data_IF_933221363177
#
_entry.id   IF_933221363177
#
_cell.length_a   1.000
_cell.length_b   1.000
_cell.length_c   1.000
_cell.angle_alpha   90.00
_cell.angle_beta   90.00
_cell.angle_gamma   90.00
#
_symmetry.space_group_name_H-M   'P 1'
#
loop_
_entity.id
_entity.type
_entity.pdbx_description
1 polymer ?
#
# COMPACT_ATOMS: atom_id res chain seq x y z
N UNK A 1 -52.78 -64.58 -22.51
CA UNK A 1 -53.39 -63.92 -21.47
C UNK A 1 -53.02 -62.91 -20.54
N UNK A 2 -53.40 -61.95 -20.12
CA UNK A 2 -53.10 -60.95 -19.14
C UNK A 2 -51.40 -61.22 -18.47
N UNK A 3 -51.87 -62.75 -17.98
CA UNK A 3 -50.21 -63.05 -16.88
C UNK A 3 -49.07 -63.02 -17.96
N UNK A 4 -49.70 -63.76 -19.42
CA UNK A 4 -48.59 -63.63 -19.90
C UNK A 4 -47.92 -61.75 -20.46
N UNK A 5 -48.91 -61.44 -20.54
CA UNK A 5 -48.65 -59.89 -21.09
C UNK A 5 -47.28 -59.40 -19.69
N UNK A 6 -47.77 -59.66 -18.85
CA UNK A 6 -46.93 -59.45 -17.20
C UNK A 6 -45.84 -59.44 -17.26
N UNK A 7 -45.60 -61.24 -17.73
CA UNK A 7 -44.58 -61.61 -17.97
C UNK A 7 -43.67 -61.00 -18.78
N UNK A 8 -44.11 -61.03 -20.34
CA UNK A 8 -43.17 -60.15 -21.19
C UNK A 8 -43.23 -58.70 -21.18
N UNK A 9 -43.33 -57.99 -19.26
CA UNK A 9 -43.37 -56.70 -19.38
C UNK A 9 -44.16 -55.54 -19.95
N UNK A 10 -44.92 -56.36 -20.51
CA UNK A 10 -46.07 -55.14 -20.92
C UNK A 10 -46.88 -54.54 -19.96
N UNK A 11 -47.05 -53.95 -19.02
CA UNK A 11 -48.08 -53.10 -18.00
C UNK A 11 -49.18 -52.52 -18.73
N UNK A 12 -49.17 -51.69 -20.07
CA UNK A 12 -50.24 -51.22 -20.24
C UNK A 12 -51.57 -51.87 -20.93
N UNK A 13 -52.08 -52.30 -19.31
CA UNK A 13 -53.18 -52.93 -19.38
C UNK A 13 -54.42 -52.25 -18.39
N UNK A 14 -55.20 -52.01 -19.36
CA UNK A 14 -56.08 -51.13 -19.26
C UNK A 14 -57.26 -51.95 -17.63
N UNK A 15 -57.25 -52.95 -17.81
CA UNK A 15 -58.74 -53.21 -16.56
C UNK A 15 -58.35 -55.00 -16.97
N UNK A 16 -57.62 -56.11 -15.80
CA UNK A 16 -58.01 -56.66 -15.66
C UNK A 16 -59.23 -57.09 -15.52
N UNK A 17 -60.01 -58.56 -16.60
CA UNK A 17 -61.20 -59.06 -16.53
C UNK A 17 -61.46 -59.47 -14.95
N UNK A 18 -62.90 -59.08 -14.88
CA UNK A 18 -63.53 -59.81 -14.26
C UNK A 18 -63.84 -60.48 -13.60
N UNK A 19 -63.64 -61.53 -12.46
CA UNK A 19 -63.62 -63.07 -12.28
C UNK A 19 -64.60 -62.92 -11.06
N UNK A 20 -65.76 -64.23 -11.13
CA UNK A 20 -67.05 -64.07 -10.26
C UNK A 20 -66.48 -65.28 -9.89
N UNK A 21 -67.42 -65.18 -8.14
CA UNK A 21 -67.11 -66.04 -7.14
C UNK A 21 -65.69 -65.73 -6.57
N UNK A 22 -65.08 -67.03 -6.08
CA UNK A 22 -63.62 -66.85 -5.36
C UNK A 22 -62.49 -66.33 -5.81
N UNK A 23 -62.96 -66.09 -7.17
CA UNK A 23 -61.71 -65.82 -8.03
C UNK A 23 -61.76 -64.36 -8.11
N UNK A 24 -62.74 -63.74 -7.68
CA UNK A 24 -62.94 -62.09 -7.97
C UNK A 24 -61.62 -61.44 -7.18
N UNK A 25 -61.18 -61.88 -6.08
CA UNK A 25 -60.21 -61.14 -5.13
C UNK A 25 -58.85 -61.21 -6.12
N UNK A 26 -58.35 -62.39 -6.88
CA UNK A 26 -57.32 -62.24 -7.95
C UNK A 26 -57.35 -61.56 -8.96
N UNK A 27 -58.44 -60.70 -9.23
CA UNK A 27 -58.41 -59.79 -10.96
C UNK A 27 -58.34 -58.10 -9.97
N UNK A 28 -58.56 -58.10 -8.33
CA UNK A 28 -58.55 -57.11 -7.82
C UNK A 28 -57.31 -56.90 -7.18
N UNK A 29 -56.24 -57.92 -6.89
CA UNK A 29 -54.89 -58.01 -6.50
C UNK A 29 -53.98 -57.78 -7.45
N UNK A 30 -54.36 -58.03 -9.06
CA UNK A 30 -53.83 -58.19 -10.26
C UNK A 30 -53.82 -56.83 -10.54
N UNK A 31 -55.10 -56.17 -10.81
CA UNK A 31 -55.02 -54.66 -10.77
C UNK A 31 -53.92 -53.82 -10.09
N UNK A 32 -54.12 -53.99 -8.46
CA UNK A 32 -52.94 -53.52 -7.53
C UNK A 32 -51.75 -53.56 -8.00
N UNK A 33 -51.10 -54.66 -8.49
CA UNK A 33 -49.72 -55.17 -8.54
C UNK A 33 -49.66 -54.16 -10.09
N UNK A 34 -50.14 -54.18 -10.71
CA UNK A 34 -50.29 -53.60 -12.14
C UNK A 34 -50.06 -52.65 -12.07
N UNK A 35 -50.80 -51.66 -11.05
CA UNK A 35 -51.06 -49.92 -11.42
C UNK A 35 -49.83 -49.32 -9.99
N UNK A 36 -49.49 -50.28 -9.24
CA UNK A 36 -48.24 -50.13 -8.74
C UNK A 36 -46.76 -49.88 -9.16
N UNK A 37 -46.72 -51.41 -10.08
CA UNK A 37 -45.82 -51.61 -11.02
C UNK A 37 -45.93 -50.37 -11.93
N UNK A 38 -46.51 -49.65 -12.48
CA UNK A 38 -46.70 -48.84 -13.17
C UNK A 38 -46.44 -47.51 -12.76
N UNK A 39 -46.60 -47.02 -11.48
CA UNK A 39 -46.27 -45.69 -10.77
C UNK A 39 -44.85 -45.98 -10.30
N UNK A 40 -44.48 -46.92 -9.92
CA UNK A 40 -42.87 -47.38 -9.58
C UNK A 40 -42.16 -47.07 -10.67
N UNK A 41 -42.51 -47.14 -11.63
CA UNK A 41 -41.53 -47.54 -12.83
C UNK A 41 -41.60 -46.08 -13.40
N UNK A 42 -42.63 -45.35 -13.51
CA UNK A 42 -42.67 -43.82 -13.95
C UNK A 42 -41.63 -43.07 -12.40
N UNK A 43 -42.77 -43.12 -11.34
CA UNK A 43 -40.96 -42.65 -10.33
C UNK A 43 -39.63 -42.65 -10.85
N UNK A 44 -39.25 -44.05 -11.19
CA UNK A 44 -37.74 -44.35 -11.69
C UNK A 44 -37.41 -43.93 -12.41
N UNK A 45 -38.31 -43.65 -13.76
CA UNK A 45 -37.86 -42.97 -14.87
C UNK A 45 -37.63 -41.41 -14.59
N UNK A 46 -38.58 -41.09 -14.02
CA UNK A 46 -38.70 -39.52 -13.26
C UNK A 46 -37.43 -39.28 -12.59
N UNK A 47 -37.22 -40.17 -11.38
CA UNK A 47 -36.13 -39.85 -10.92
C UNK A 47 -34.35 -40.13 -11.29
N UNK A 48 -34.26 -40.90 -12.37
CA UNK A 48 -33.53 -40.83 -13.44
C UNK A 48 -33.09 -40.02 -14.07
N UNK A 49 -34.33 -38.89 -15.24
CA UNK A 49 -34.34 -38.14 -15.63
C UNK A 49 -33.58 -36.53 -14.67
N UNK A 50 -34.18 -36.76 -13.34
CA UNK A 50 -33.61 -35.48 -12.69
C UNK A 50 -32.35 -36.29 -12.18
N UNK A 51 -31.96 -37.24 -12.04
CA UNK A 51 -30.28 -37.64 -12.02
C UNK A 51 -29.54 -37.73 -12.87
N UNK A 52 -30.03 -37.88 -14.16
CA UNK A 52 -29.38 -37.14 -15.30
C UNK A 52 -29.21 -35.38 -15.52
N UNK A 53 -30.01 -34.74 -15.44
CA UNK A 53 -30.27 -33.23 -15.43
C UNK A 53 -28.56 -32.75 -14.11
N UNK A 54 -29.31 -33.34 -13.07
CA UNK A 54 -28.15 -32.96 -12.18
C UNK A 54 -26.84 -32.88 -12.27
N UNK A 55 -26.48 -34.32 -12.65
CA UNK A 55 -25.17 -34.57 -13.30
C UNK A 55 -24.74 -33.64 -14.34
N UNK A 56 -25.43 -33.71 -15.61
CA UNK A 56 -25.16 -32.43 -16.53
C UNK A 56 -24.51 -31.21 -15.08
N UNK A 57 -25.72 -30.32 -14.74
CA UNK A 57 -25.21 -29.62 -14.12
C UNK A 57 -23.91 -28.83 -13.41
N UNK A 58 -23.67 -30.75 -12.58
CA UNK A 58 -22.42 -30.78 -11.77
C UNK A 58 -21.20 -30.80 -12.87
N UNK A 59 -21.23 -31.42 -14.17
CA UNK A 59 -20.35 -31.57 -14.87
C UNK A 59 -20.00 -29.89 -15.11
N UNK A 60 -20.66 -28.96 -16.04
CA UNK A 60 -20.57 -27.93 -16.38
C UNK A 60 -20.19 -26.63 -14.82
N UNK A 61 -20.64 -27.17 -13.65
CA UNK A 61 -19.86 -26.34 -12.82
C UNK A 61 -18.43 -27.08 -12.54
N UNK A 62 -18.29 -27.73 -12.34
CA UNK A 62 -16.84 -28.26 -12.52
C UNK A 62 -15.64 -27.72 -13.13
N UNK A 63 -16.59 -28.25 -14.46
CA UNK A 63 -15.75 -27.64 -16.00
C UNK A 63 -15.41 -25.67 -15.51
N UNK A 64 -16.39 -25.12 -15.08
CA UNK A 64 -16.04 -23.64 -14.78
C UNK A 64 -15.00 -23.64 -13.30
N UNK A 65 -15.37 -24.69 -12.30
CA UNK A 65 -14.46 -24.75 -11.39
C UNK A 65 -13.00 -24.55 -11.86
N UNK A 66 -12.65 -25.87 -12.69
CA UNK A 66 -11.46 -26.00 -13.50
C UNK A 66 -10.48 -24.47 -13.84
N UNK A 67 -11.30 -24.31 -14.89
CA UNK A 67 -11.05 -22.85 -15.31
C UNK A 67 -11.00 -21.78 -14.51
N UNK A 68 -11.82 -21.53 -13.33
CA UNK A 68 -11.11 -20.13 -12.58
C UNK A 68 -10.33 -20.65 -11.82
N UNK A 69 -9.85 -22.21 -11.61
CA UNK A 69 -8.48 -22.40 -10.94
C UNK A 69 -7.62 -22.86 -11.63
N UNK A 70 -7.65 -22.89 -13.25
CA UNK A 70 -6.59 -22.02 -14.05
C UNK A 70 -5.89 -20.41 -14.09
N UNK A 71 -7.07 -19.99 -13.58
CA UNK A 71 -7.36 -18.67 -13.94
C UNK A 71 -6.83 -18.04 -12.34
N UNK A 72 -6.77 -18.48 -11.30
CA UNK A 72 -6.42 -18.27 -10.13
C UNK A 72 -4.74 -18.67 -9.69
N UNK A 73 -4.28 -19.94 -10.47
CA UNK A 73 -2.81 -19.98 -10.71
C UNK A 73 -2.25 -19.28 -11.17
N UNK A 74 -2.84 -18.44 -12.52
CA UNK A 74 -1.69 -17.41 -12.76
C UNK A 74 -2.01 -16.54 -12.08
N UNK A 75 -2.74 -15.91 -11.75
CA UNK A 75 -2.71 -14.90 -10.92
C UNK A 75 -1.87 -14.65 -9.65
N UNK A 76 -1.88 -16.27 -9.08
CA UNK A 76 -1.10 -16.42 -8.17
C UNK A 76 0.94 -16.19 -8.75
N UNK A 77 1.03 -16.78 -9.88
CA UNK A 77 2.29 -16.58 -10.35
C UNK A 77 2.42 -15.34 -10.28
N UNK A 78 1.84 -14.36 -11.00
CA UNK A 78 1.78 -12.67 -10.63
C UNK A 78 2.08 -12.03 -9.23
N UNK A 79 1.16 -12.43 -8.53
CA UNK A 79 1.35 -12.09 -7.38
C UNK A 79 2.75 -12.65 -6.43
N UNK A 80 3.38 -13.72 -7.07
CA UNK A 80 4.66 -14.37 -6.44
C UNK A 80 5.84 -13.53 -6.93
N UNK A 81 5.71 -13.24 -8.53
CA UNK A 81 6.21 -12.46 -8.64
C UNK A 81 6.63 -10.96 -7.89
N UNK A 82 5.40 -10.63 -8.03
CA UNK A 82 5.52 -9.26 -7.22
C UNK A 82 5.93 -9.20 -5.74
N UNK A 83 5.37 -10.27 -4.93
CA UNK A 83 6.20 -10.41 -3.49
C UNK A 83 7.73 -10.72 -3.56
N UNK A 84 8.18 -11.37 -4.78
CA UNK A 84 9.78 -11.59 -4.85
C UNK A 84 9.97 -10.20 -4.84
N UNK A 85 9.88 -9.03 -5.69
CA UNK A 85 10.54 -7.77 -6.12
C UNK A 85 9.74 -7.26 -4.56
N UNK A 86 9.52 -7.24 -4.20
CA UNK A 86 8.96 -6.44 -2.37
C UNK A 86 9.99 -6.72 -1.72
N UNK A 87 10.07 -8.17 -2.13
CA UNK A 87 11.27 -8.51 -0.79
C UNK A 87 12.53 -8.46 -0.78
N UNK A 88 12.87 -8.20 -2.54
CA UNK A 88 13.95 -7.12 -2.49
C UNK A 88 14.61 -6.16 -2.50
N UNK A 89 13.21 -5.25 -2.75
CA UNK A 89 13.32 -3.54 -2.24
C UNK A 89 13.13 -3.68 -0.75
N UNK A 90 12.43 -4.52 0.23
CA UNK A 90 12.59 -4.34 1.61
C UNK A 90 13.84 -4.34 2.00
N UNK A 91 14.56 -5.60 1.59
CA UNK A 91 16.58 -5.94 1.74
C UNK A 91 17.23 -4.97 1.44
N UNK A 92 16.46 -3.82 0.73
CA UNK A 92 17.68 -3.03 -0.63
C UNK A 92 17.06 -1.67 0.52
N UNK A 93 16.19 -1.91 1.13
CA UNK A 93 15.60 -0.38 2.00
C UNK A 93 16.50 -0.74 3.06
N UNK A 94 16.57 -1.76 3.69
CA UNK A 94 16.67 -2.01 4.96
C UNK A 94 18.47 -1.92 5.22
N UNK A 95 19.29 -1.55 4.15
CA UNK A 95 20.22 -2.03 3.57
C UNK A 95 21.36 -0.49 3.33
N UNK A 96 20.24 0.13 3.01
CA UNK A 96 20.55 1.64 2.34
C UNK A 96 20.14 2.97 4.08
N UNK A 97 19.09 2.42 4.74
CA UNK A 97 18.90 2.53 5.97
C UNK A 97 20.49 2.55 6.70
N UNK A 98 20.58 1.68 6.60
CA UNK A 98 22.48 0.93 7.50
C UNK A 98 23.63 1.64 6.85
N UNK A 99 23.37 2.01 5.97
CA UNK A 99 24.42 2.97 5.39
C UNK A 99 24.07 4.00 5.41
N UNK A 100 23.30 4.94 5.49
CA UNK A 100 22.71 6.13 6.38
C UNK A 100 22.63 6.40 7.21
N UNK A 101 22.80 5.71 8.40
CA UNK A 101 23.39 5.71 9.57
C UNK A 101 24.62 5.79 9.50
N UNK A 102 25.34 5.36 8.82
CA UNK A 102 26.48 4.99 9.03
C UNK A 102 27.44 6.78 8.94
N UNK A 103 25.88 7.13 7.45
CA UNK A 103 26.79 8.58 6.98
C UNK A 103 26.55 9.73 8.04
N UNK A 104 25.69 9.49 8.65
CA UNK A 104 24.95 10.24 9.42
C UNK A 104 26.01 10.57 10.96
N UNK A 105 26.11 8.91 11.46
CA UNK A 105 27.30 9.16 12.56
C UNK A 105 28.57 9.88 12.10
N UNK A 106 29.27 9.77 11.15
CA UNK A 106 30.34 10.48 10.08
C UNK A 106 30.23 11.61 9.90
N UNK A 107 29.32 12.30 10.09
CA UNK A 107 29.09 13.83 9.75
C UNK A 107 28.32 14.25 11.24
N UNK A 108 27.97 13.27 12.24
CA UNK A 108 28.03 14.20 13.35
C UNK A 108 29.39 14.39 14.07
N UNK A 109 30.23 13.39 13.98
CA UNK A 109 31.84 12.99 14.12
C UNK A 109 32.39 14.59 13.79
N UNK A 110 31.89 14.91 12.27
CA UNK A 110 32.75 16.01 11.57
C UNK A 110 32.52 17.26 12.23
N UNK A 111 31.30 17.21 12.21
CA UNK A 111 30.33 18.39 13.00
C UNK A 111 31.07 18.53 14.80
N UNK A 112 31.37 17.79 15.20
CA UNK A 112 31.36 18.02 16.80
C UNK A 112 33.41 18.42 16.47
N UNK A 113 33.92 18.13 15.68
CA UNK A 113 35.29 18.12 15.62
C UNK A 113 34.87 19.44 14.96
N UNK A 114 34.94 20.00 14.26
CA UNK A 114 34.58 21.45 13.62
C UNK A 114 33.75 22.41 14.89
N UNK A 115 32.83 21.56 15.54
CA UNK A 115 32.84 22.88 16.98
C UNK A 115 34.05 22.78 17.80
N UNK A 116 34.98 21.91 18.10
CA UNK A 116 35.42 21.84 19.39
C UNK A 116 37.20 22.86 18.43
N UNK A 117 37.12 22.87 16.78
CA UNK A 117 38.37 23.74 16.62
C UNK A 117 37.88 24.95 16.70
N UNK A 118 36.18 25.30 16.27
CA UNK A 118 35.64 26.62 16.94
C UNK A 118 35.91 27.36 18.24
N UNK A 119 35.40 26.11 19.37
CA UNK A 119 36.29 26.47 20.30
C UNK A 119 38.25 27.14 20.91
N UNK A 120 38.65 26.44 19.78
CA UNK A 120 39.98 26.55 19.82
C UNK A 120 40.37 27.87 19.26
N UNK A 121 39.35 28.60 17.75
CA UNK A 121 39.69 29.59 17.45
C UNK A 121 39.06 30.79 18.45
N UNK A 122 37.74 30.72 18.93
CA UNK A 122 37.32 31.13 19.92
C UNK A 122 38.78 31.99 20.97
N UNK A 123 39.43 30.76 21.49
CA UNK A 123 40.47 30.93 22.41
C UNK A 123 41.67 31.93 21.97
N UNK A 124 41.69 31.45 20.78
CA UNK A 124 42.79 31.96 20.28
C UNK A 124 42.62 34.07 19.93
N UNK A 125 41.31 34.13 19.27
CA UNK A 125 40.89 35.51 19.19
C UNK A 125 40.83 36.07 20.64
N UNK A 126 40.34 35.25 22.08
CA UNK A 126 40.37 35.78 22.76
C UNK A 126 42.04 36.38 23.33
N UNK A 127 43.19 35.52 23.02
CA UNK A 127 44.51 35.96 23.32
C UNK A 127 44.70 37.22 22.35
N UNK A 128 44.38 37.25 21.18
CA UNK A 128 44.65 38.02 20.88
C UNK A 128 44.17 39.52 20.84
N UNK A 129 42.74 39.49 21.65
CA UNK A 129 42.51 40.75 21.92
C UNK A 129 43.29 40.73 22.77
N UNK A 130 43.50 40.00 24.13
CA UNK A 130 44.32 40.57 25.33
C UNK A 130 45.62 41.31 25.03
N UNK A 131 46.56 40.42 23.89
CA UNK A 131 47.64 41.19 23.54
C UNK A 131 47.49 42.45 22.87
N UNK A 132 46.63 42.73 22.07
CA UNK A 132 46.32 44.03 21.55
C UNK A 132 45.69 45.30 22.55
N UNK A 133 45.17 45.09 23.53
CA UNK A 133 44.78 45.67 24.99
C UNK A 133 45.99 46.07 25.30
N UNK A 134 47.29 44.98 25.80
CA UNK A 134 48.49 45.59 26.36
C UNK A 134 49.32 45.98 25.91
N UNK A 135 49.11 45.74 24.38
CA UNK A 135 49.70 46.87 23.01
C UNK A 135 49.32 47.86 23.22
N UNK A 136 47.83 48.23 23.01
CA UNK A 136 47.56 49.37 23.08
C UNK A 136 47.66 50.48 24.53
N UNK A 137 48.10 49.86 25.56
CA UNK A 137 48.16 50.09 26.63
C UNK A 137 49.99 50.72 26.77
N UNK A 138 50.96 50.08 26.30
CA UNK A 138 52.53 50.27 25.99
C UNK A 138 52.21 51.76 24.82
N UNK A 139 51.44 51.63 23.94
CA UNK A 139 51.46 52.67 22.76
C UNK A 139 51.20 54.23 23.24
N UNK A 140 50.49 53.76 24.62
CA UNK A 140 49.79 55.28 25.12
C UNK A 140 50.96 55.33 26.18
N UNK A 141 51.73 54.99 26.83
CA UNK A 141 52.78 55.24 28.03
C UNK A 141 54.04 55.83 26.40
N UNK A 142 54.21 55.30 25.14
CA UNK A 142 55.01 55.46 24.27
C UNK A 142 54.38 57.33 24.12
N UNK A 143 53.23 57.35 23.77
CA UNK A 143 52.67 59.09 23.69
C UNK A 143 53.05 59.93 24.40
N UNK A 144 52.79 59.12 25.77
CA UNK A 144 53.01 59.87 26.94
C UNK A 144 54.88 60.29 26.83
N UNK A 145 55.49 59.68 26.81
CA UNK A 145 57.14 59.12 27.25
C UNK A 145 56.97 60.89 25.64
N UNK A 146 56.58 60.33 24.62
CA UNK A 146 56.84 61.38 23.31
C UNK A 146 56.56 63.06 23.77
N UNK A 147 55.12 63.13 24.48
CA UNK A 147 54.59 63.79 24.95
C UNK A 147 55.70 65.08 26.10
N UNK A 148 56.51 64.21 26.80
CA UNK A 148 56.98 64.87 27.94
C UNK A 148 58.65 65.05 27.09
N UNK A 149 58.80 64.41 26.01
CA UNK A 149 60.07 64.59 25.21
C UNK A 149 59.96 65.97 25.02
N UNK A 150 59.12 66.22 24.45
CA UNK A 150 58.48 67.31 23.55
C UNK A 150 58.42 68.53 24.41
N UNK A 151 58.24 68.68 25.60
CA UNK A 151 58.32 69.60 26.77
C UNK A 151 59.62 69.98 27.09
N UNK A 152 60.65 68.67 27.57
CA UNK A 152 61.77 69.20 28.03
C UNK A 152 62.44 69.35 26.87
N UNK A 153 62.45 69.56 25.38
CA UNK A 153 62.93 69.66 24.48
C UNK A 153 62.84 70.99 24.20
N UNK A 154 60.99 71.54 24.49
CA UNK A 154 60.66 73.13 24.62
C UNK A 154 61.31 73.62 25.89
N UNK A 155 61.42 73.31 26.93
CA UNK A 155 61.99 74.29 28.16
C UNK A 155 63.49 74.18 27.83
N UNK A 156 64.50 73.25 27.16
CA UNK A 156 65.89 73.22 26.90
C UNK A 156 66.21 74.19 25.59
N UNK A 157 65.07 73.95 24.36
CA UNK A 157 65.25 75.67 23.23
C UNK A 157 65.47 76.84 23.80
N UNK A 158 64.13 77.14 24.90
CA UNK A 158 64.04 78.48 25.79
C UNK A 158 65.54 78.79 26.65
N UNK A 159 66.17 77.79 27.33
CA UNK A 159 67.34 77.98 28.20
C UNK A 159 68.52 78.10 27.31
N UNK A 160 68.52 77.76 25.70
CA UNK A 160 69.08 77.53 25.02
C UNK A 160 69.53 79.25 24.40
N UNK A 161 68.65 79.32 24.23
CA UNK A 161 67.48 81.11 23.83
C UNK A 161 68.19 82.41 24.88
N UNK A 162 68.29 81.59 26.15
CA UNK A 162 68.53 82.28 27.21
C UNK A 162 69.70 82.76 27.22
N UNK A 163 70.49 81.54 27.04
CA UNK A 163 71.86 81.81 26.91
C UNK A 163 72.76 82.44 25.49
N UNK A 164 72.23 82.90 24.66
CA UNK A 164 71.87 83.85 23.86
C UNK A 164 73.57 82.78 22.85
N UNK A 165 74.67 83.51 22.58
CA UNK A 165 75.70 83.79 21.79
C UNK A 165 75.83 82.07 21.84
N UNK A 166 76.08 82.06 23.42
CA UNK A 166 76.87 80.78 23.81
C UNK A 166 76.07 79.20 24.02
N UNK A 167 74.50 79.68 23.35
CA UNK A 167 73.22 78.54 23.49
C UNK A 167 73.14 77.73 22.42
N UNK A 168 74.07 78.88 21.25
CA UNK A 168 73.12 78.27 19.95
C UNK A 168 73.07 77.09 19.28
N UNK A 169 74.88 76.46 19.55
CA UNK A 169 74.97 74.53 19.38
C UNK A 169 73.81 73.51 20.20
N UNK A 170 73.16 73.93 21.71
CA UNK A 170 72.33 73.59 22.14
C UNK A 170 70.74 73.70 21.57
N UNK A 171 70.36 75.07 21.23
CA UNK A 171 69.06 75.22 20.38
C UNK A 171 68.97 74.25 19.34
N UNK A 172 69.85 73.67 18.35
CA UNK A 172 69.89 72.76 17.25
C UNK A 172 69.71 71.92 17.93
N UNK A 173 70.62 71.39 19.19
CA UNK A 173 69.92 69.91 19.38
C UNK A 173 68.52 69.42 20.12
N UNK A 174 67.82 70.62 21.03
CA UNK A 174 66.61 70.80 21.39
C UNK A 174 65.74 71.13 20.08
N UNK A 175 65.59 71.39 19.03
CA UNK A 175 65.02 71.62 17.75
C UNK A 175 64.81 70.12 17.83
N UNK A 176 65.75 69.49 17.43
CA UNK A 176 65.67 68.18 16.84
C UNK A 176 65.04 67.32 17.36
N UNK A 177 65.48 66.95 18.73
CA UNK A 177 64.86 66.69 19.84
C UNK A 177 63.46 66.71 20.29
N UNK A 178 63.24 68.23 19.89
CA UNK A 178 61.76 68.22 19.71
C UNK A 178 60.81 68.05 18.27
N UNK A 179 61.23 67.57 17.17
CA UNK A 179 60.97 66.82 15.97
C UNK A 179 60.62 65.72 16.13
N UNK A 180 61.40 65.23 16.47
CA UNK A 180 61.62 63.39 16.72
C UNK A 180 60.90 63.14 17.66
N UNK A 181 60.82 64.00 19.14
CA UNK A 181 59.44 64.00 20.03
C UNK A 181 57.95 63.69 19.14
N UNK A 182 57.74 64.97 18.14
CA UNK A 182 56.22 65.18 17.64
C UNK A 182 56.04 63.87 16.49
N UNK A 183 57.55 63.68 15.82
CA UNK A 183 57.33 61.92 15.20
C UNK A 183 57.05 61.04 15.57
N UNK A 184 57.57 60.95 17.25
CA UNK A 184 57.20 59.50 18.15
C UNK A 184 55.56 60.03 18.22
N UNK A 185 55.34 60.72 18.43
CA UNK A 185 53.74 61.10 18.92
C UNK A 185 52.91 60.87 17.92
N UNK A 186 53.21 60.76 16.67
CA UNK A 186 52.72 60.92 15.28
C UNK A 186 52.45 59.68 14.96
N UNK A 187 53.72 58.53 14.84
CA UNK A 187 54.07 56.68 14.96
C UNK A 187 52.99 56.21 16.02
N UNK A 188 53.29 56.92 17.28
CA UNK A 188 52.38 56.58 18.09
C UNK A 188 50.77 56.27 17.99
N UNK A 189 50.42 57.61 17.62
CA UNK A 189 48.74 57.80 17.09
C UNK A 189 48.77 57.11 15.82
N UNK A 190 49.24 56.82 14.78
CA UNK A 190 49.41 55.81 14.19
C UNK A 190 49.19 54.41 14.15
N UNK A 191 49.95 53.83 15.09
CA UNK A 191 49.62 52.63 15.81
C UNK A 191 48.68 52.34 16.32
N UNK A 192 48.07 53.38 16.95
CA UNK A 192 46.94 53.38 18.12
C UNK A 192 46.03 53.36 16.88
N UNK A 193 45.63 53.28 16.43
CA UNK A 193 44.48 53.70 14.96
C UNK A 193 44.59 52.33 14.60
N UNK A 194 45.73 51.78 14.41
CA UNK A 194 46.00 50.10 13.61
C UNK A 194 45.71 49.06 14.88
N UNK A 195 46.17 49.54 16.03
CA UNK A 195 45.51 48.66 17.04
C UNK A 195 44.17 48.80 17.31
N UNK A 196 43.79 49.68 17.16
CA UNK A 196 41.69 49.89 17.68
C UNK A 196 41.15 48.84 15.99
N UNK A 197 41.41 49.26 14.82
CA UNK A 197 40.75 48.63 13.83
C UNK A 197 41.09 47.43 14.12
N UNK A 198 42.42 46.85 14.30
CA UNK A 198 42.62 45.52 14.91
C UNK A 198 41.86 44.57 15.50
N UNK A 199 41.50 45.40 16.76
CA UNK A 199 40.62 44.81 17.44
C UNK A 199 39.28 44.60 17.56
N UNK A 200 38.61 45.32 16.46
CA UNK A 200 37.22 45.37 15.84
C UNK A 200 37.04 44.42 14.94
N UNK A 201 38.21 44.59 14.15
CA UNK A 201 37.93 42.99 13.40
C UNK A 201 38.33 41.68 14.28
N UNK A 202 39.23 41.55 15.34
CA UNK A 202 38.97 40.01 16.23
C UNK A 202 37.62 40.58 16.59
N UNK A 203 36.76 41.48 17.27
CA UNK A 203 35.34 41.30 17.97
C UNK A 203 34.17 40.80 16.42
N UNK A 204 34.64 41.44 14.87
CA UNK A 204 33.97 40.72 14.31
C UNK A 204 33.88 38.97 13.93
N UNK A 205 35.49 38.76 14.17
CA UNK A 205 35.63 37.33 14.10
C UNK A 205 35.37 36.67 14.93
N UNK A 206 35.43 36.80 16.37
CA UNK A 206 34.85 36.60 17.54
C UNK A 206 33.19 36.15 17.30
N UNK A 207 32.59 36.82 16.52
CA UNK A 207 31.37 36.80 16.68
C UNK A 207 30.64 35.72 15.82
N UNK A 208 31.52 35.47 14.68
CA UNK A 208 31.71 35.06 13.42
C UNK A 208 31.66 33.53 13.57
N UNK A 209 32.86 33.58 14.95
CA UNK A 209 33.65 31.78 15.01
C UNK A 209 32.06 31.66 16.12
N UNK A 210 32.15 32.53 17.12
CA UNK A 210 30.62 32.15 17.68
C UNK A 210 29.40 31.53 17.50
N UNK A 211 28.95 32.33 16.00
CA UNK A 211 27.68 31.86 15.53
C UNK A 211 27.91 30.52 14.56
N UNK A 212 29.29 30.39 14.26
CA UNK A 212 29.41 28.95 13.42
C UNK A 212 29.53 27.85 14.60
N UNK A 213 29.90 27.83 15.74
CA UNK A 213 29.55 26.74 16.59
C UNK A 213 28.50 26.74 16.84
N UNK A 214 27.83 27.24 16.74
CA UNK A 214 26.25 27.53 17.35
C UNK A 214 25.43 26.52 16.02
N UNK A 215 25.84 26.58 14.79
CA UNK A 215 25.07 26.31 14.08
C UNK A 215 25.61 24.92 13.60
N UNK A 216 27.18 24.56 14.12
CA UNK A 216 27.25 23.22 14.01
C UNK A 216 27.14 22.48 15.38
N UNK A 217 26.44 23.06 16.35
CA UNK A 217 25.83 22.66 16.97
C UNK A 217 24.55 22.03 16.89
N UNK A 218 23.62 22.93 16.38
CA UNK A 218 22.34 22.67 15.49
C UNK A 218 22.67 21.36 14.14
N UNK A 219 23.55 21.43 13.76
CA UNK A 219 24.05 20.55 12.39
C UNK A 219 23.80 18.96 13.47
N UNK A 220 25.02 18.54 14.56
CA UNK A 220 25.17 18.09 15.30
C UNK A 220 23.62 17.16 15.94
N UNK A 221 22.73 18.14 16.71
CA UNK A 221 21.32 17.91 17.12
C UNK A 221 20.36 17.20 15.73
N UNK A 222 20.59 18.03 14.60
CA UNK A 222 19.59 17.65 13.31
C UNK A 222 20.18 16.14 12.93
N UNK A 223 21.15 16.39 13.12
CA UNK A 223 22.07 14.48 12.21
C UNK A 223 21.85 13.71 13.15
N UNK A 224 21.89 13.46 14.41
CA UNK A 224 21.32 12.85 15.68
C UNK A 224 20.07 12.40 15.49
N UNK A 225 18.89 13.40 15.05
CA UNK A 225 17.81 13.35 15.19
C UNK A 225 17.51 12.54 13.73
N UNK A 226 18.19 12.59 12.89
CA UNK A 226 18.31 11.84 11.10
C UNK A 226 18.56 10.17 11.65
N UNK A 227 19.78 10.20 12.34
CA UNK A 227 20.47 8.89 12.68
C UNK A 227 19.38 7.54 13.39
N UNK A 228 18.49 8.86 14.75
CA UNK A 228 17.65 7.72 15.35
C UNK A 228 16.33 7.33 13.90
N UNK A 229 16.07 8.04 13.28
CA UNK A 229 14.71 8.33 12.09
C UNK A 229 15.33 6.66 11.56
N UNK A 230 16.84 6.93 10.68
CA UNK A 230 17.27 5.90 9.84
C UNK A 230 17.48 4.93 10.86
N UNK A 231 17.22 4.69 11.99
CA UNK A 231 17.55 3.49 13.15
C UNK A 231 15.88 2.64 12.59
N UNK A 232 14.91 3.34 13.06
CA UNK A 232 13.20 3.08 13.03
C UNK A 232 13.44 2.62 11.57
N UNK A 233 14.10 3.06 10.70
CA UNK A 233 14.00 2.89 9.27
C UNK A 233 14.34 1.52 8.80
N UNK A 234 15.26 0.87 9.48
CA UNK A 234 15.61 -0.18 9.03
C UNK A 234 15.31 -1.73 9.76
N UNK A 235 14.85 -1.16 11.53
CA UNK A 235 13.73 -2.26 12.13
C UNK A 235 13.03 -2.45 11.38
N UNK A 236 11.90 -1.29 11.03
CA UNK A 236 10.51 -1.21 10.20
C UNK A 236 11.25 -2.07 8.71
N UNK A 237 11.99 -2.24 8.33
CA UNK A 237 12.41 -2.82 7.28
C UNK A 237 12.59 -4.57 7.28
N UNK A 238 12.71 -4.67 8.56
CA UNK A 238 13.43 -6.22 8.92
C UNK A 238 12.32 -6.78 9.52
N UNK A 239 11.05 -6.19 10.21
CA UNK A 239 9.75 -6.46 10.27
C UNK A 239 9.08 -6.74 9.18
N UNK A 240 9.47 -5.90 7.82
CA UNK A 240 8.78 -6.04 6.93
C UNK A 240 8.79 -7.34 6.23
N UNK A 241 10.19 -7.74 5.83
CA UNK A 241 11.25 -8.53 5.23
C UNK A 241 10.22 -10.04 6.18
N UNK A 242 10.26 -9.88 7.40
CA UNK A 242 9.07 -11.06 8.06
C UNK A 242 8.37 -11.10 7.54
N UNK A 243 7.22 -9.81 7.32
CA UNK A 243 5.70 -9.70 7.20
C UNK A 243 5.78 -10.74 5.59
N UNK A 244 6.71 -10.15 4.61
CA UNK A 244 6.93 -10.62 3.15
C UNK A 244 7.21 -12.59 3.46
N UNK A 245 7.43 -13.00 4.08
CA UNK A 245 8.07 -14.28 4.29
C UNK A 245 6.84 -14.93 4.27
N UNK A 246 6.07 -14.50 5.85
CA UNK A 246 4.82 -15.16 5.85
C UNK A 246 4.14 -14.80 4.97
N UNK A 247 3.75 -13.71 3.90
CA UNK A 247 3.12 -13.83 3.04
C UNK A 247 3.22 -14.93 1.98
N UNK A 248 4.56 -14.85 1.87
CA UNK A 248 5.25 -16.40 1.08
C UNK A 248 4.52 -17.52 0.72
N UNK A 249 4.63 -17.73 2.38
CA UNK A 249 4.01 -19.01 2.76
C UNK A 249 2.62 -19.23 2.69
N UNK A 250 1.74 -17.92 3.06
CA UNK A 250 -0.02 -18.34 2.76
C UNK A 250 0.15 -18.63 0.96
N UNK A 251 0.73 -17.75 0.17
CA UNK A 251 0.37 -18.00 -1.17
C UNK A 251 1.11 -19.25 -1.47
N UNK A 252 2.08 -20.12 -0.91
CA UNK A 252 1.94 -21.58 -1.13
C UNK A 252 0.98 -22.13 -0.87
N UNK A 253 0.26 -22.24 0.73
CA UNK A 253 -0.78 -22.75 0.18
C UNK A 253 -1.92 -22.47 -0.18
N UNK A 254 -2.31 -21.33 -0.71
CA UNK A 254 -3.47 -21.14 -1.57
C UNK A 254 -3.17 -21.49 -2.96
N UNK A 255 -2.02 -21.73 -2.84
CA UNK A 255 -1.26 -22.85 -4.38
C UNK A 255 -1.84 -23.95 -4.14
N UNK A 256 -1.57 -24.52 -3.20
CA UNK A 256 -1.98 -25.83 -2.68
C UNK A 256 -3.40 -26.31 -2.80
N UNK A 257 -4.49 -25.03 -2.26
CA UNK A 257 -5.71 -25.34 -2.34
C UNK A 257 -6.45 -25.05 -4.07
N UNK A 258 -5.87 -24.21 -4.84
CA UNK A 258 -5.85 -23.93 -6.37
C UNK A 258 -5.96 -25.23 -6.92
N UNK A 259 -4.58 -25.76 -6.90
CA UNK A 259 -4.44 -27.39 -7.25
C UNK A 259 -5.38 -28.36 -7.02
N UNK A 260 -5.92 -28.48 -5.63
CA UNK A 260 -6.11 -29.28 -5.01
C UNK A 260 -8.39 -29.28 -5.75
N UNK A 261 -8.18 -27.95 -5.92
CA UNK A 261 -9.58 -27.35 -6.72
C UNK A 261 -9.83 -27.87 -7.56
N UNK A 262 -9.14 -27.49 -8.78
CA UNK A 262 -8.54 -28.25 -9.93
C UNK A 262 -8.69 -29.97 -10.14
N UNK A 263 -7.95 -30.87 -9.56
CA UNK A 263 -8.71 -32.07 -9.45
C UNK A 263 -10.00 -32.26 -8.91
N UNK A 264 -10.23 -31.86 -7.77
CA UNK A 264 -11.63 -32.06 -7.62
C UNK A 264 -12.40 -31.70 -8.34
N UNK A 265 -12.02 -30.64 -9.29
CA UNK A 265 -12.99 -30.46 -10.53
C UNK A 265 -13.32 -31.55 -11.48
N UNK A 266 -12.21 -32.29 -11.70
CA UNK A 266 -11.86 -32.43 -13.09
C UNK A 266 -12.40 -34.50 -12.49
N UNK A 267 -12.64 -34.66 -11.01
CA UNK A 267 -13.02 -35.83 -10.35
C UNK A 267 -14.33 -36.17 -10.45
N UNK A 268 -14.84 -34.51 -9.78
CA UNK A 268 -16.29 -34.56 -10.03
C UNK A 268 -16.26 -34.49 -11.31
N UNK A 269 -16.21 -33.93 -12.27
CA UNK A 269 -17.14 -33.86 -13.71
C UNK A 269 -16.78 -35.31 -14.51
N UNK A 270 -15.91 -36.30 -13.97
CA UNK A 270 -15.88 -37.70 -14.12
C UNK A 270 -16.84 -38.15 -13.61
N UNK A 271 -17.25 -38.08 -11.89
CA UNK A 271 -18.18 -39.11 -11.46
C UNK A 271 -19.37 -38.44 -11.86
N UNK A 272 -19.84 -37.22 -12.35
CA UNK A 272 -21.09 -36.39 -13.15
C UNK A 272 -21.35 -37.83 -14.10
N UNK A 273 -20.29 -37.61 -15.32
CA UNK A 273 -20.73 -38.17 -16.13
C UNK A 273 -20.96 -39.42 -16.56
N UNK A 274 -20.61 -40.53 -15.23
CA UNK A 274 -21.02 -41.89 -14.85
C UNK A 274 -22.23 -41.58 -14.09
N UNK A 275 -22.78 -40.82 -13.54
CA UNK A 275 -23.88 -40.67 -12.64
C UNK A 275 -25.05 -40.46 -13.74
N UNK A 276 -25.05 -39.84 -14.71
CA UNK A 276 -25.25 -39.40 -16.02
C UNK A 276 -26.00 -40.74 -17.30
N UNK A 277 -24.77 -41.29 -17.09
CA UNK A 277 -24.70 -42.52 -18.06
C UNK A 277 -25.15 -43.74 -17.03
N UNK A 278 -25.17 -43.72 -16.08
CA UNK A 278 -26.39 -45.02 -15.04
C UNK A 278 -27.41 -44.00 -15.11
N UNK A 279 -27.62 -42.87 -14.81
CA UNK A 279 -29.19 -42.74 -15.02
C UNK A 279 -29.87 -43.05 -16.39
N UNK A 280 -29.17 -42.86 -17.42
CA UNK A 280 -29.30 -43.28 -18.78
C UNK A 280 -29.90 -45.42 -19.10
N UNK A 281 -28.91 -45.50 -18.64
CA UNK A 281 -29.47 -46.91 -18.22
C UNK A 281 -30.29 -47.43 -17.60
N UNK A 282 -30.38 -46.45 -16.12
CA UNK A 282 -31.73 -46.78 -15.58
C UNK A 282 -33.08 -46.49 -16.17
N UNK A 283 -32.55 -45.36 -17.07
CA UNK A 283 -34.03 -45.08 -17.65
C UNK A 283 -34.47 -46.54 -19.05
N UNK A 284 -33.40 -46.92 -19.81
CA UNK A 284 -33.21 -48.03 -20.45
C UNK A 284 -34.09 -48.68 -20.15
N UNK A 285 -33.58 -49.27 -18.80
CA UNK A 285 -34.38 -50.39 -18.17
C UNK A 285 -35.55 -50.84 -17.87
N UNK A 286 -35.96 -49.44 -17.37
CA UNK A 286 -37.46 -48.84 -17.32
C UNK A 286 -37.79 -49.03 -18.74
N UNK A 287 -37.61 -48.52 -20.22
CA UNK A 287 -37.98 -48.49 -21.18
C UNK A 287 -38.40 -49.24 -21.70
N UNK A 288 -37.97 -50.91 -21.20
CA UNK A 288 -37.88 -52.27 -21.69
C UNK A 288 -39.33 -52.82 -21.47
N UNK A 289 -40.00 -52.09 -20.69
CA UNK A 289 -41.31 -52.25 -20.01
C UNK A 289 -42.91 -51.36 -20.50
N UNK A 290 -43.34 -51.86 -21.18
CA UNK A 290 -44.56 -51.22 -22.22
C UNK A 290 -45.56 -50.52 -20.59
N UNK A 291 -45.04 -48.92 -20.28
CA UNK A 291 -46.65 -48.77 -19.16
C UNK A 291 -47.54 -48.18 -19.76
N UNK A 292 -48.54 -48.33 -19.20
CA UNK A 292 -50.01 -47.54 -19.59
C UNK A 292 -49.92 -46.12 -19.57
N UNK A 293 -50.09 -45.64 -20.87
CA UNK A 293 -50.51 -44.21 -21.10
C UNK A 293 -51.23 -43.44 -20.36
N UNK A 294 -50.69 -42.50 -19.88
CA UNK A 294 -51.73 -41.12 -18.88
C UNK A 294 -52.52 -40.85 -20.27
N UNK A 295 -53.32 -41.03 -20.43
CA UNK A 295 -54.33 -39.93 -21.25
C UNK A 295 -54.33 -38.74 -20.44
N UNK A 296 -53.51 -38.12 -20.53
CA UNK A 296 -53.61 -36.50 -19.47
C UNK A 296 -54.67 -35.84 -19.69
N UNK A 297 -55.76 -36.55 -18.81
CA UNK A 297 -57.35 -35.45 -18.59
C UNK A 297 -57.10 -34.22 -18.76
N UNK A 298 -55.76 -33.33 -18.45
CA UNK A 298 -55.32 -32.00 -18.43
C UNK A 298 -55.81 -31.24 -19.53
N UNK A 299 -54.50 -31.66 -20.38
CA UNK A 299 -54.87 -31.52 -22.12
C UNK A 299 -56.31 -31.42 -22.83
N UNK A 300 -57.59 -32.63 -22.78
CA UNK A 300 -58.32 -32.60 -22.72
C UNK A 300 -59.72 -31.80 -22.56
N UNK A 301 -59.11 -31.49 -21.13
CA UNK A 301 -60.39 -29.72 -20.68
C UNK A 301 -59.61 -28.26 -21.27
N UNK A 302 -58.43 -28.30 -22.43
CA UNK A 302 -58.23 -27.27 -23.34
C UNK A 302 -59.49 -27.07 -24.15
N UNK A 303 -59.73 -27.99 -24.75
CA UNK A 303 -61.05 -28.24 -25.83
C UNK A 303 -62.46 -27.63 -25.31
N UNK A 304 -62.50 -27.36 -23.69
CA UNK A 304 -63.84 -27.02 -23.06
C UNK A 304 -63.42 -25.47 -22.13
N UNK A 305 -62.38 -24.90 -22.35
CA UNK A 305 -62.20 -23.74 -22.20
C UNK A 305 -62.82 -22.56 -22.77
N UNK A 306 -63.51 -21.56 -22.26
CA UNK A 306 -64.35 -20.94 -22.74
C UNK A 306 -63.54 -19.88 -24.09
N UNK A 307 -64.16 -19.59 -25.10
CA UNK A 307 -63.27 -18.91 -26.15
C UNK A 307 -62.45 -17.43 -25.53
N UNK A 308 -63.15 -16.85 -24.17
CA UNK A 308 -62.43 -15.50 -23.55
C UNK A 308 -61.12 -16.00 -23.01
N UNK A 309 -60.88 -17.44 -22.50
CA UNK A 309 -59.64 -17.64 -21.62
C UNK A 309 -58.34 -17.81 -22.74
N UNK A 310 -59.26 -18.51 -24.03
CA UNK A 310 -58.14 -18.90 -24.54
C UNK A 310 -57.37 -18.00 -25.61
N UNK A 311 -58.11 -16.56 -25.76
CA UNK A 311 -57.47 -15.61 -26.33
C UNK A 311 -57.30 -14.99 -25.00
N UNK A 312 -57.19 -14.70 -23.43
CA UNK A 312 -56.51 -14.27 -22.87
C UNK A 312 -55.27 -14.68 -22.20
N UNK A 313 -54.96 -15.97 -23.23
CA UNK A 313 -54.01 -16.56 -22.74
C UNK A 313 -52.80 -16.66 -24.16
N UNK A 314 -53.48 -16.66 -25.17
CA UNK A 314 -53.03 -15.68 -26.82
C UNK A 314 -52.39 -14.53 -26.46
N UNK A 315 -53.30 -13.34 -26.03
CA UNK A 315 -52.72 -11.72 -25.28
C UNK A 315 -51.64 -12.12 -24.36
N UNK A 316 -51.52 -13.33 -23.63
CA UNK A 316 -49.82 -13.15 -23.05
C UNK A 316 -49.09 -13.77 -23.27
N UNK A 317 -49.30 -14.35 -24.12
CA UNK A 317 -48.05 -14.68 -25.02
C UNK A 317 -47.67 -14.05 -26.03
N UNK A 318 -48.61 -13.01 -26.50
CA UNK A 318 -48.27 -12.31 -27.30
C UNK A 318 -47.27 -10.98 -27.25
N UNK A 319 -47.98 -10.76 -25.60
CA UNK A 319 -47.02 -9.68 -24.66
C UNK A 319 -45.80 -10.04 -24.53
N UNK A 320 -46.01 -11.61 -23.90
CA UNK A 320 -44.57 -12.10 -23.99
C UNK A 320 -43.30 -11.85 -25.02
N UNK A 321 -43.95 -12.05 -26.26
CA UNK A 321 -43.08 -12.20 -27.12
C UNK A 321 -42.78 -10.55 -27.95
N UNK A 322 -43.42 -9.63 -27.13
CA UNK A 322 -42.73 -8.57 -27.45
C UNK A 322 -42.51 -7.31 -26.57
N UNK A 323 -41.47 -8.09 -26.04
CA UNK A 323 -40.47 -7.46 -25.17
C UNK A 323 -39.27 -7.35 -25.85
N UNK A 324 -39.23 -5.70 -26.33
CA UNK A 324 -37.70 -5.13 -27.72
C UNK A 324 -36.86 -6.06 -27.15
N UNK A 325 -35.93 -6.61 -27.74
CA UNK A 325 -34.65 -6.74 -28.07
C UNK A 325 -33.53 -5.11 -28.13
N UNK A 326 -33.11 -4.83 -26.74
CA UNK A 326 -32.40 -3.16 -26.52
C UNK A 326 -30.89 -3.29 -27.44
N UNK A 327 -31.10 -2.79 -28.80
CA UNK A 327 -29.95 -2.47 -29.47
C UNK A 327 -29.27 -1.76 -28.90
N UNK A 328 -28.07 -1.55 -28.95
CA UNK A 328 -27.34 -0.74 -28.05
C UNK A 328 -26.97 0.83 -29.46
N UNK A 329 -27.13 1.64 -29.54
CA UNK A 329 -26.68 2.94 -30.00
C UNK A 329 -26.07 3.96 -29.72
N UNK A 330 -24.72 4.04 -28.97
CA UNK A 330 -23.82 5.40 -28.50
C UNK A 330 -25.07 6.43 -29.01
N UNK A 331 -25.43 7.82 -27.95
CA UNK A 331 -24.81 8.67 -28.53
C UNK A 331 -25.06 9.50 -27.20
N UNK A 332 -23.98 10.76 -26.89
CA UNK A 332 -23.39 11.90 -25.78
C UNK A 332 -25.01 13.06 -25.72
N UNK A 333 -24.72 13.31 -24.28
CA UNK A 333 -24.79 15.10 -24.00
C UNK A 333 -26.37 15.24 -23.32
N UNK A 334 -25.88 15.54 -21.59
CA UNK A 334 -26.96 16.51 -21.37
C UNK A 334 -27.86 16.48 -20.22
N UNK A 335 -27.28 16.42 -19.18
CA UNK A 335 -27.57 17.39 -18.05
C UNK A 335 -28.98 16.89 -17.76
N UNK A 336 -29.03 17.20 -16.26
CA UNK A 336 -30.47 17.30 -15.42
C UNK A 336 -30.98 16.53 -14.84
N UNK A 337 -31.51 15.80 -13.75
CA UNK A 337 -32.46 16.44 -12.82
C UNK A 337 -33.57 14.87 -12.48
N UNK A 338 -33.85 14.28 -11.21
CA UNK A 338 -34.84 13.74 -10.88
C UNK A 338 -34.90 12.77 -10.60
N UNK A 339 -34.71 11.74 -9.40
CA UNK A 339 -35.58 10.42 -8.87
C UNK A 339 -36.58 9.72 -9.26
N UNK A 340 -36.26 8.71 -9.58
CA UNK A 340 -37.22 7.82 -8.97
C UNK A 340 -36.91 6.23 -8.67
N UNK A 341 -37.28 5.73 -7.53
CA UNK A 341 -36.98 4.06 -7.25
C UNK A 341 -36.61 2.93 -8.14
N UNK A 342 -36.16 2.25 -8.29
CA UNK A 342 -36.57 1.03 -8.43
C UNK A 342 -35.73 -0.10 -7.72
N UNK A 343 -35.91 -0.95 -7.00
CA UNK A 343 -35.59 -2.24 -6.15
C UNK A 343 -34.51 -2.91 -6.88
N UNK A 344 -33.18 -2.81 -6.55
CA UNK A 344 -32.44 -3.93 -6.99
C UNK A 344 -32.47 -4.93 -5.86
N UNK A 345 -31.82 -6.13 -6.54
CA UNK A 345 -31.73 -7.33 -6.48
C UNK A 345 -30.09 -7.21 -5.29
N UNK A 346 -30.62 -7.39 -4.11
CA UNK A 346 -28.74 -7.30 -3.21
C UNK A 346 -28.23 -7.98 -3.45
N UNK A 347 -26.80 -7.49 -3.98
CA UNK A 347 -25.68 -8.56 -4.09
C UNK A 347 -25.18 -7.66 -2.10
N UNK A 348 -24.56 -8.78 -1.57
CA UNK A 348 -23.79 -8.33 -0.03
C UNK A 348 -22.80 -7.71 -0.18
N UNK A 349 -22.54 -6.69 -0.28
CA UNK A 349 -21.13 -5.24 -0.56
C UNK A 349 -21.06 -5.70 1.17
N UNK A 350 -19.78 -6.13 1.14
CA UNK A 350 -18.65 -5.94 2.27
C UNK A 350 -18.30 -4.60 2.43
N UNK A 351 -18.87 -3.90 3.43
CA UNK A 351 -18.40 -2.51 3.54
C UNK A 351 -17.32 -2.59 4.25
N UNK A 352 -15.81 -2.57 4.19
CA UNK A 352 -15.03 -2.28 5.05
C UNK A 352 -14.88 -0.85 5.95
N UNK A 353 -15.62 -0.74 7.28
CA UNK A 353 -15.18 0.41 7.79
C UNK A 353 -13.90 0.79 8.43
N UNK A 354 -12.95 1.82 7.82
CA UNK A 354 -12.02 2.35 8.27
C UNK A 354 -11.75 2.75 9.40
N UNK A 355 -12.83 2.82 10.47
CA UNK A 355 -12.56 3.29 11.96
C UNK A 355 -12.03 2.43 12.85
N UNK A 356 -11.75 1.10 12.43
CA UNK A 356 -10.66 0.05 13.08
C UNK A 356 -9.38 -0.27 13.19
N UNK A 357 -8.96 0.56 12.20
CA UNK A 357 -7.40 0.71 12.31
C UNK A 357 -6.68 1.37 12.91
N UNK A 358 -6.98 1.54 14.12
CA UNK A 358 -5.90 2.68 14.99
C UNK A 358 -5.80 2.24 16.34
N UNK A 359 -5.74 0.99 17.08
CA UNK A 359 -5.52 0.88 18.50
C UNK A 359 -4.66 -0.08 18.44
N UNK A 360 -3.47 -0.88 18.51
CA UNK A 360 -2.91 -1.09 19.15
C UNK A 360 -1.29 -0.83 18.70
#
# INVERSE_FOLDING_TARGET
>A
TILSKIADGNFNIVKVREFKGDFAAISDSLNKIINSLNEIFREINTASEQVSAGAGQIADSSQTLSQGSEEQASSIEEITSSITEIAEQVKQNAANATQADGLSLTAKKDAVKGNDQMKEMLNAMHDINEASANISKIIKVIDDIAFQTNILALNAAVEAARAGQYGKGFAVVAEEVKNLAQQSAGAAKETTTMIEGSVEKVDIGTKIASNTAQALNEIVESTTKAADLVGHIASASNEQATAVSQVNQAIEQVSQVVQTNSATAEESASASEELSSQAEMLKQMVNRFKLKEIQDKKLANLDKLSPDIIHAIEELIEKKNKAPENKNKEDKSGNSGESLAATSSTRPQISLDDDEFGKY
#
